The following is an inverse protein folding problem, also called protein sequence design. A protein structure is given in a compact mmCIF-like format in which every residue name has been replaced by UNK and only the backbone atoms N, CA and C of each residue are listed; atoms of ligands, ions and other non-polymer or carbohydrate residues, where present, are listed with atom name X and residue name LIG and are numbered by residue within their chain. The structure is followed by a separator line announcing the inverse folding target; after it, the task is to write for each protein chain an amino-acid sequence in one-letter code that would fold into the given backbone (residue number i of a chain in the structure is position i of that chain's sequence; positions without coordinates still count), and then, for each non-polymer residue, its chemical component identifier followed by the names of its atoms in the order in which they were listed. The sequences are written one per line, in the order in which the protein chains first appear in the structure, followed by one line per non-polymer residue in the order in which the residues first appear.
data_IF_812963666056
#
_entry.id   IF_812963666056
#
_cell.length_a   1.000
_cell.length_b   1.000
_cell.length_c   1.000
_cell.angle_alpha   90.00
_cell.angle_beta   90.00
_cell.angle_gamma   90.00
#
_symmetry.space_group_name_H-M   'P 1'
#
loop_
_entity.id
_entity.type
_entity.pdbx_description
1 polymer ?
#
# COMPACT_ATOMS: atom_id res chain seq x y z
N UNK A 1 48.98 -7.49 -20.92
CA UNK A 1 47.73 -8.13 -20.04
C UNK A 1 46.78 -7.32 -18.97
N UNK A 2 45.52 -6.61 -19.98
CA UNK A 2 44.67 -5.44 -19.42
C UNK A 2 43.47 -6.25 -19.20
N UNK A 3 43.53 -6.33 -17.80
CA UNK A 3 42.31 -6.93 -16.83
C UNK A 3 41.34 -5.61 -16.55
N UNK A 4 40.07 -6.34 -18.13
CA UNK A 4 39.24 -5.30 -17.59
C UNK A 4 38.45 -6.01 -16.73
N UNK A 5 38.15 -4.87 -15.67
CA UNK A 5 37.39 -4.87 -14.07
C UNK A 5 36.24 -4.70 -14.61
N UNK A 6 34.93 -5.90 -14.85
CA UNK A 6 33.74 -5.40 -14.73
C UNK A 6 33.29 -4.29 -13.49
N UNK A 7 33.30 -3.27 -14.20
CA UNK A 7 32.31 -2.33 -13.63
C UNK A 7 31.14 -3.47 -13.13
N UNK A 8 30.06 -3.03 -11.83
CA UNK A 8 29.03 -3.67 -11.25
C UNK A 8 27.87 -2.59 -12.06
N UNK A 9 27.31 -3.71 -13.36
CA UNK A 9 25.98 -2.81 -13.45
C UNK A 9 25.05 -1.41 -13.03
N UNK A 10 25.18 -0.21 -13.57
CA UNK A 10 24.64 0.94 -12.68
C UNK A 10 23.03 0.25 -12.58
N UNK A 11 22.47 0.09 -11.08
CA UNK A 11 21.49 0.62 -10.84
C UNK A 11 20.28 -0.59 -11.13
N UNK A 12 20.18 -1.93 -10.60
CA UNK A 12 19.26 -2.46 -10.54
C UNK A 12 18.31 -1.65 -9.46
N UNK A 13 17.22 -1.14 -10.31
CA UNK A 13 16.16 -0.39 -9.04
C UNK A 13 15.65 -1.10 -8.46
N UNK A 14 15.33 -0.45 -7.49
CA UNK A 14 14.38 -1.08 -5.95
C UNK A 14 13.15 -1.68 -6.63
N UNK A 15 12.50 -2.45 -6.09
CA UNK A 15 11.09 -2.91 -5.82
C UNK A 15 10.18 -1.80 -5.50
N UNK A 16 9.57 -1.62 -6.42
CA UNK A 16 8.30 -0.52 -6.12
C UNK A 16 6.89 -0.36 -6.58
N UNK A 17 5.68 0.16 -6.37
CA UNK A 17 4.53 0.65 -6.66
C UNK A 17 4.24 1.94 -6.72
N UNK A 18 3.87 2.29 -8.16
CA UNK A 18 3.66 3.57 -8.71
C UNK A 18 4.77 4.11 -8.65
N UNK A 19 6.20 3.92 -8.23
CA UNK A 19 6.80 4.47 -8.38
C UNK A 19 7.31 5.10 -6.32
N UNK A 20 6.53 4.43 -5.55
CA UNK A 20 6.86 4.23 -4.41
C UNK A 20 7.72 3.18 -3.63
N UNK A 21 9.04 3.54 -3.50
CA UNK A 21 9.95 2.02 -3.36
C UNK A 21 9.47 1.49 -1.86
N UNK A 22 9.20 0.39 -2.40
CA UNK A 22 9.41 -0.63 -0.83
C UNK A 22 10.17 -1.45 -0.05
N UNK A 23 9.58 -1.30 1.24
CA UNK A 23 10.82 -2.09 2.35
C UNK A 23 11.21 -3.43 1.55
N UNK A 24 12.61 -3.56 2.74
CA UNK A 24 13.31 -4.83 1.92
C UNK A 24 12.11 -6.52 2.23
N UNK A 25 10.80 -6.24 3.07
CA UNK A 25 9.96 -7.10 3.50
C UNK A 25 8.43 -7.00 2.44
N UNK A 26 8.90 -6.03 1.64
CA UNK A 26 7.93 -6.00 0.45
C UNK A 26 6.46 -5.45 1.19
N UNK A 27 6.14 -4.95 2.33
CA UNK A 27 4.86 -4.39 2.87
C UNK A 27 4.70 -3.56 2.67
N UNK A 28 3.52 -3.08 1.96
CA UNK A 28 2.89 -2.05 1.80
C UNK A 28 1.33 -1.59 1.73
N UNK A 29 0.60 -0.63 2.31
CA UNK A 29 -0.65 -0.36 1.90
C UNK A 29 -1.24 0.26 1.20
N UNK A 30 -2.54 -0.08 0.62
CA UNK A 30 -3.36 1.26 -0.35
C UNK A 30 -4.44 1.68 1.00
N UNK A 31 -4.55 2.91 1.31
CA UNK A 31 -4.73 3.42 2.56
C UNK A 31 -5.96 4.91 1.76
N UNK A 32 -6.98 4.94 2.27
CA UNK A 32 -7.88 5.37 1.68
C UNK A 32 -9.02 5.93 2.40
N UNK A 33 -10.37 7.32 2.46
CA UNK A 33 -10.82 7.24 3.41
C UNK A 33 -12.16 6.34 2.43
N UNK A 34 -12.87 5.60 3.54
CA UNK A 34 -14.19 4.76 2.94
C UNK A 34 -15.57 6.05 2.34
N UNK A 35 -15.98 5.92 1.44
CA UNK A 35 -16.70 6.93 1.12
C UNK A 35 -18.35 6.69 1.91
N UNK A 36 -18.73 5.55 2.46
CA UNK A 36 -20.04 5.32 3.29
C UNK A 36 -19.35 5.60 4.60
N UNK A 37 -18.47 5.19 4.97
CA UNK A 37 -18.20 5.48 6.53
C UNK A 37 -17.58 6.81 6.86
N UNK A 38 -17.10 7.18 6.03
CA UNK A 38 -15.95 8.82 5.90
C UNK A 38 -14.78 8.08 6.95
N UNK A 39 -14.61 6.97 7.22
CA UNK A 39 -13.33 6.25 8.30
C UNK A 39 -12.45 6.08 7.20
N UNK A 40 -11.14 6.72 7.95
CA UNK A 40 -9.44 6.22 7.65
C UNK A 40 -9.61 4.64 7.67
N UNK A 41 -8.69 4.19 6.39
CA UNK A 41 -9.20 2.79 6.55
C UNK A 41 -7.80 2.45 5.58
N UNK A 42 -7.29 1.17 5.49
CA UNK A 42 -5.79 0.37 4.41
C UNK A 42 -6.53 -0.73 4.19
N UNK A 43 -6.19 -1.53 2.87
CA UNK A 43 -5.98 -2.79 2.02
C UNK A 43 -4.41 -2.81 2.35
N UNK A 44 -4.36 -4.16 3.49
CA UNK A 44 -2.61 -4.32 3.85
C UNK A 44 -1.81 -5.55 2.57
N UNK A 45 -0.58 -5.53 1.90
CA UNK A 45 -0.27 -6.16 0.87
C UNK A 45 0.97 -6.63 1.43
N UNK A 46 1.82 -7.79 0.70
CA UNK A 46 2.79 -7.76 0.41
C UNK A 46 3.30 -8.07 -1.07
N UNK A 47 3.93 -7.70 -1.25
CA UNK A 47 4.58 -7.09 -2.95
C UNK A 47 6.14 -8.45 -2.93
N UNK A 48 5.44 -9.77 -3.67
CA UNK A 48 6.88 -10.70 -3.99
C UNK A 48 6.87 -10.81 -5.14
N UNK A 49 8.23 -11.15 -6.35
CA UNK A 49 7.93 -11.74 -7.49
C UNK A 49 6.96 -11.23 -8.55
N UNK A 50 6.48 -10.08 -8.34
CA UNK A 50 5.68 -8.81 -9.47
C UNK A 50 4.71 -9.08 -9.13
N UNK A 51 4.08 -9.96 -8.06
CA UNK A 51 2.92 -9.93 -7.33
C UNK A 51 2.24 -9.30 -6.35
N UNK A 52 1.16 -9.03 -6.22
CA UNK A 52 0.64 -8.36 -4.28
C UNK A 52 -0.32 -9.66 -4.11
N UNK A 53 0.11 -9.94 -2.73
CA UNK A 53 -0.89 -10.57 -1.65
C UNK A 53 -1.59 -10.00 -0.79
N UNK A 54 -3.31 -9.61 -0.71
CA UNK A 54 -3.88 -8.88 0.52
C UNK A 54 -3.57 -9.74 1.61
N UNK A 55 -3.69 -9.39 2.66
CA UNK A 55 -3.75 -10.35 3.91
C UNK A 55 -4.79 -9.84 5.44
N UNK A 56 -4.48 -8.26 4.68
CA UNK A 56 -5.35 -7.66 5.29
C UNK A 56 -6.31 -6.43 5.46
N UNK A 57 -7.22 -6.11 6.50
CA UNK A 57 -7.79 -4.57 6.29
C UNK A 57 -7.84 -3.94 7.99
N UNK A 58 -7.50 -2.54 7.69
CA UNK A 58 -7.19 -1.73 8.73
C UNK A 58 -8.30 -0.77 8.54
N UNK A 59 -9.06 -0.33 9.80
CA UNK A 59 -9.86 0.62 9.53
C UNK A 59 -9.79 1.30 10.99
N UNK A 60 -10.23 2.42 11.12
CA UNK A 60 -10.89 3.21 12.66
C UNK A 60 -12.24 3.08 12.82
N UNK A 61 -12.79 2.18 11.49
CA UNK A 61 -14.51 1.78 11.56
C UNK A 61 -14.51 0.35 11.88
N UNK A 62 -15.56 0.12 12.73
CA UNK A 62 -15.85 -2.01 13.02
C UNK A 62 -16.60 -1.89 11.18
N UNK A 63 -17.66 -0.92 11.22
CA UNK A 63 -18.77 -1.38 10.11
C UNK A 63 -17.91 -1.21 9.05
N UNK A 64 -17.09 -0.62 8.82
CA UNK A 64 -16.04 -0.94 7.48
C UNK A 64 -15.70 -2.40 7.04
N UNK A 65 -15.25 -2.95 8.33
CA UNK A 65 -14.68 -4.28 8.40
C UNK A 65 -15.76 -5.36 8.09
N UNK A 66 -17.21 -4.56 8.21
CA UNK A 66 -18.48 -5.49 8.51
C UNK A 66 -18.72 -5.79 6.86
N UNK A 67 -18.43 -3.90 6.62
CA UNK A 67 -19.07 -4.60 4.89
C UNK A 67 -18.51 -5.49 4.01
N UNK A 68 -17.20 -4.93 4.46
CA UNK A 68 -16.37 -6.20 3.27
C UNK A 68 -16.71 -7.86 3.57
N UNK A 69 -17.42 -8.09 4.68
CA UNK A 69 -17.91 -9.61 5.13
C UNK A 69 -16.83 -10.62 4.70
N UNK A 70 -15.56 -9.95 4.85
CA UNK A 70 -14.46 -11.11 4.85
C UNK A 70 -14.08 -11.94 5.96
N UNK A 71 -13.78 -13.39 5.75
CA UNK A 71 -13.64 -14.04 6.53
C UNK A 71 -12.17 -14.25 7.22
N UNK A 72 -11.85 -14.49 8.58
CA UNK A 72 -10.48 -14.16 9.09
C UNK A 72 -10.70 -13.49 10.72
N UNK A 73 -9.37 -13.22 10.90
CA UNK A 73 -9.29 -12.97 12.74
C UNK A 73 -9.78 -11.03 12.73
N UNK A 74 -10.30 -10.99 13.73
CA UNK A 74 -10.03 -9.64 14.69
C UNK A 74 -9.39 -8.69 15.43
N UNK A 75 -8.51 -7.99 15.43
CA UNK A 75 -7.87 -7.71 16.85
C UNK A 75 -7.78 -6.38 16.43
N UNK A 76 -7.01 -5.44 17.10
CA UNK A 76 -6.92 -4.41 17.73
C UNK A 76 -5.34 -3.87 17.24
N UNK A 77 -4.87 -2.95 16.27
CA UNK A 77 -3.78 -2.25 16.35
C UNK A 77 -3.04 -1.95 17.32
N UNK A 78 -1.60 -1.47 17.49
CA UNK A 78 -1.59 -0.80 18.66
C UNK A 78 -1.80 0.50 19.19
N UNK A 79 -2.44 1.16 17.79
CA UNK A 79 -2.98 2.41 17.57
C UNK A 79 -4.06 3.00 17.80
N UNK A 80 -5.04 1.62 17.91
CA UNK A 80 -6.51 1.74 18.42
C UNK A 80 -7.01 1.19 17.26
N UNK A 81 -6.80 1.62 16.08
CA UNK A 81 -7.36 0.94 14.97
C UNK A 81 -8.15 -0.38 14.89
N UNK A 82 -8.85 -0.48 14.23
CA UNK A 82 -9.07 -1.77 14.30
C UNK A 82 -8.37 -2.76 12.80
N UNK A 83 -8.22 -4.29 13.01
CA UNK A 83 -7.19 -5.22 11.70
C UNK A 83 -8.33 -6.22 12.19
N UNK A 84 -8.65 -6.36 10.18
CA UNK A 84 -9.26 -7.90 10.34
C UNK A 84 -8.00 -8.58 9.60
N UNK A 85 -7.47 -9.66 10.17
CA UNK A 85 -6.33 -10.49 8.87
C UNK A 85 -7.14 -11.97 8.24
N UNK A 86 -7.11 -11.65 7.23
CA UNK A 86 -8.12 -12.50 6.41
C UNK A 86 -7.60 -13.91 6.26
N UNK A 87 -8.70 -14.83 6.34
CA UNK A 87 -8.39 -16.26 6.64
C UNK A 87 -7.73 -16.47 5.83
N UNK A 88 -7.73 -16.41 4.28
CA UNK A 88 -7.16 -16.46 3.04
C UNK A 88 -6.97 -15.66 2.48
N UNK A 89 -5.02 -15.01 2.58
CA UNK A 89 -4.85 -14.24 1.64
C UNK A 89 -4.99 -13.98 0.52
N UNK A 90 -5.44 -12.75 -0.64
CA UNK A 90 -6.19 -12.90 -1.60
C UNK A 90 -4.50 -12.37 -2.87
N UNK A 91 -4.10 -12.74 -3.77
CA UNK A 91 -3.00 -12.60 -4.90
C UNK A 91 -3.44 -12.28 -5.92
N UNK A 92 -2.82 -11.10 -6.38
CA UNK A 92 -2.91 -10.27 -8.06
C UNK A 92 -1.77 -10.13 -8.18
N UNK A 93 -1.95 -10.07 -9.71
CA UNK A 93 -0.88 -9.47 -10.79
C UNK A 93 -0.84 -7.77 -10.99
N UNK A 94 -2.10 -7.57 -11.04
CA UNK A 94 -2.33 -6.13 -10.76
C UNK A 94 -3.24 -5.57 -10.09
N UNK A 95 -3.25 -4.49 -9.58
CA UNK A 95 -4.73 -3.37 -8.78
C UNK A 95 -5.02 -2.77 -9.74
N UNK A 96 -6.03 -2.83 -10.36
CA UNK A 96 -7.13 -1.69 -10.68
C UNK A 96 -7.77 -1.08 -10.20
N UNK A 97 -7.78 0.73 -10.35
CA UNK A 97 -7.84 1.13 -9.44
C UNK A 97 -9.09 2.33 -9.85
N UNK A 98 -9.66 2.99 -9.29
CA UNK A 98 -10.75 4.61 -9.62
C UNK A 98 -9.75 5.56 -7.87
N UNK A 99 -9.28 6.17 -8.77
CA UNK A 99 -8.78 6.84 -7.35
C UNK A 99 -9.82 8.52 -7.70
N UNK A 100 -10.00 9.10 -6.71
CA UNK A 100 -10.96 10.20 -6.37
C UNK A 100 -10.26 11.25 -5.42
N UNK A 101 -10.51 12.27 -5.11
CA UNK A 101 -10.00 13.34 -4.55
C UNK A 101 -10.97 12.77 -2.69
N UNK A 102 -12.04 12.30 -2.76
CA UNK A 102 -13.08 11.84 -1.85
C UNK A 102 -12.25 10.88 -1.09
N UNK A 103 -12.17 9.23 -1.91
CA UNK A 103 -11.66 8.55 -1.20
C UNK A 103 -10.12 8.54 -1.20
N UNK A 104 -9.23 9.28 -1.37
CA UNK A 104 -7.54 10.09 -1.23
C UNK A 104 -7.11 8.77 -1.13
N UNK A 105 -7.14 7.83 -2.44
CA UNK A 105 -6.33 6.74 -2.34
C UNK A 105 -4.52 6.85 -2.44
N UNK A 106 -4.22 6.54 -1.37
CA UNK A 106 -2.53 6.68 -1.41
C UNK A 106 -1.79 5.34 -0.61
N UNK A 107 -0.68 5.28 -1.70
CA UNK A 107 0.10 4.02 -1.25
C UNK A 107 0.87 4.71 0.33
N UNK A 108 1.25 3.45 0.74
CA UNK A 108 1.83 3.60 1.77
C UNK A 108 3.11 2.65 2.68
N UNK A 109 4.32 2.96 2.47
CA UNK A 109 5.32 2.11 2.93
C UNK A 109 6.29 2.61 2.89
N UNK A 110 6.97 1.91 3.88
CA UNK A 110 8.19 2.03 4.80
C UNK A 110 8.30 3.63 5.41
N UNK A 111 7.06 4.11 6.18
CA UNK A 111 6.78 5.79 6.47
C UNK A 111 6.62 6.46 5.64
N UNK A 112 6.68 6.04 3.91
CA UNK A 112 6.33 6.98 3.37
C UNK A 112 5.29 6.97 2.58
N UNK A 113 4.40 7.80 1.87
CA UNK A 113 3.28 7.86 1.40
C UNK A 113 3.23 8.86 -0.31
N UNK A 114 2.68 8.09 -1.16
CA UNK A 114 2.36 8.32 -2.69
C UNK A 114 0.82 8.71 -2.62
N UNK A 115 0.32 10.15 -3.01
CA UNK A 115 -1.56 10.22 -3.19
C UNK A 115 -1.06 9.87 -4.59
N UNK A 116 -2.50 8.70 -4.64
CA UNK A 116 -3.04 8.13 -6.51
C UNK A 116 -4.22 9.21 -6.48
N UNK A 117 -4.67 10.17 -5.77
CA UNK A 117 -5.88 10.98 -6.56
C UNK A 117 -5.88 12.28 -7.40
N UNK A 118 -6.27 12.30 -8.17
CA UNK A 118 -6.73 13.71 -8.74
C UNK A 118 -7.06 14.63 -7.89
N UNK A 119 -6.88 16.25 -8.43
CA UNK A 119 -7.05 17.54 -7.50
C UNK A 119 -8.68 17.33 -7.44
N UNK A 120 -9.23 16.91 -8.75
CA UNK A 120 -10.68 16.85 -9.41
C UNK A 120 -10.79 15.54 -10.12
N UNK A 121 -12.37 15.09 -9.79
CA UNK A 121 -12.76 14.02 -11.00
C UNK A 121 -11.72 12.75 -10.79
N UNK A 122 -12.14 12.22 -11.37
CA UNK A 122 -11.50 10.66 -10.82
C UNK A 122 -10.69 10.51 -12.13
N UNK A 123 -9.69 9.35 -11.61
CA UNK A 123 -8.50 8.68 -12.39
C UNK A 123 -8.38 7.14 -12.39
N UNK A 124 -8.55 6.39 -13.63
CA UNK A 124 -8.11 5.36 -13.53
C UNK A 124 -6.70 4.84 -13.31
N UNK A 125 -6.17 3.98 -12.93
CA UNK A 125 -4.80 3.45 -12.31
C UNK A 125 -4.41 1.96 -12.11
N UNK A 126 -3.66 1.53 -12.39
CA UNK A 126 -3.39 0.28 -12.40
C UNK A 126 -1.78 0.02 -11.87
N UNK A 127 -1.89 -0.53 -10.38
CA UNK A 127 -0.53 -0.72 -9.76
C UNK A 127 -0.08 -2.40 -10.13
N UNK A 128 1.13 -1.85 -10.30
CA UNK A 128 1.98 -2.93 -10.70
C UNK A 128 3.64 -3.11 -10.04
N UNK A 129 4.20 -4.10 -9.52
CA UNK A 129 5.13 -4.38 -9.35
C UNK A 129 6.27 -4.26 -10.04
N UNK A 130 7.21 -2.90 -9.97
CA UNK A 130 8.47 -2.68 -10.69
C UNK A 130 9.35 -2.33 -10.03
N UNK A 131 10.67 -2.33 -10.86
CA UNK A 131 11.83 -1.61 -10.25
C UNK A 131 11.74 -0.04 -10.43
N UNK A 132 12.42 0.80 -9.92
CA UNK A 132 12.55 1.63 -9.33
C UNK A 132 13.92 2.58 -8.74
N UNK A 133 14.12 3.47 -9.85
CA UNK A 133 15.78 3.98 -9.18
C UNK A 133 15.56 5.07 -8.33
N UNK A 134 14.43 5.71 -8.38
CA UNK A 134 14.07 7.20 -7.44
C UNK A 134 12.97 7.09 -7.00
N UNK A 135 12.92 6.66 -5.13
CA UNK A 135 11.17 6.96 -4.29
C UNK A 135 10.87 8.39 -4.62
N UNK A 136 9.46 8.16 -5.12
CA UNK A 136 8.23 9.43 -5.75
C UNK A 136 7.48 9.42 -4.45
N UNK A 137 7.37 8.64 -2.95
CA UNK A 137 7.48 8.82 -2.14
C UNK A 137 7.90 10.33 -1.19
N UNK A 138 6.64 10.98 -0.81
CA UNK A 138 7.28 12.03 0.58
C UNK A 138 6.18 11.55 1.63
N UNK A 139 6.44 12.69 2.87
CA UNK A 139 5.67 12.64 4.42
C UNK A 139 4.23 11.79 3.80
N UNK A 140 4.00 10.97 4.94
CA UNK A 140 2.42 11.22 5.11
C UNK A 140 1.56 11.65 5.54
N UNK A 141 0.18 11.95 5.11
CA UNK A 141 -0.36 13.63 4.83
C UNK A 141 -1.89 12.73 6.23
N UNK A 142 -2.08 13.73 6.94
CA UNK A 142 -3.14 13.38 7.68
C UNK A 142 -4.44 12.69 6.32
N UNK A 143 -5.43 11.60 7.12
CA UNK A 143 -5.28 10.66 8.66
C UNK A 143 -4.49 9.79 8.21
N UNK A 144 -3.10 9.59 7.33
CA UNK A 144 -2.62 7.92 6.80
C UNK A 144 -1.43 8.01 7.88
N UNK A 145 -1.09 9.07 8.34
CA UNK A 145 0.22 8.62 9.68
C UNK A 145 -0.76 7.73 10.57
N UNK A 146 -1.84 7.35 10.87
CA UNK A 146 -1.63 6.56 12.06
C UNK A 146 -2.12 5.04 11.73
N UNK A 147 -2.57 5.14 9.78
CA UNK A 147 -1.86 3.58 9.15
C UNK A 147 -0.63 3.46 9.08
N UNK A 148 0.28 4.29 8.96
CA UNK A 148 1.71 3.84 8.96
C UNK A 148 2.06 2.88 9.93
N UNK A 149 1.99 3.48 11.73
CA UNK A 149 2.41 2.82 12.70
C UNK A 149 2.00 1.24 12.53
N UNK A 150 0.34 1.44 12.34
CA UNK A 150 -0.05 -0.25 11.70
C UNK A 150 0.70 -1.43 11.11
N UNK A 151 1.37 -0.64 10.01
CA UNK A 151 2.24 -1.65 9.05
C UNK A 151 3.57 -1.58 9.65
N UNK A 152 4.20 -1.29 10.81
CA UNK A 152 5.22 -1.34 11.12
C UNK A 152 5.53 -2.58 12.25
N UNK A 153 4.45 -3.25 12.93
CA UNK A 153 3.95 -3.95 14.10
C UNK A 153 3.77 -5.25 13.30
#
# INVERSE_FOLDING_TARGET
MLTLALAPAAGAGRPAVAGLVLPPSGVFALAYVHSVYRAPSAEVFTARGGRFTMWAVVSTSDGVLDYYALDGTRSRTPDGGRLLRLAVPVTYGELPLIATPIGRRTLVAGGRCLPLYPASGARRITLTVRPALDDRGGPCPPPFRAVTASLAS
#
